data_IF_663814746047
#
_entry.id   IF_663814746047
#
_cell.length_a   1.000
_cell.length_b   1.000
_cell.length_c   1.000
_cell.angle_alpha   90.00
_cell.angle_beta   90.00
_cell.angle_gamma   90.00
#
_symmetry.space_group_name_H-M   'P 1'
#
loop_
_entity.id
_entity.type
_entity.pdbx_description
1 polymer ?
#
# COMPACT_ATOMS: atom_id res chain seq x y z
N UNK A 1 0.13 7.27 -6.47
CA UNK A 1 1.85 6.82 -6.36
C UNK A 1 1.82 7.02 -7.78
N UNK A 2 1.38 7.40 -8.38
CA UNK A 2 1.63 7.04 -10.28
C UNK A 2 2.84 8.33 -10.48
N UNK A 3 3.51 8.18 -10.88
CA UNK A 3 5.02 9.13 -11.16
C UNK A 3 6.18 9.09 -10.61
N UNK A 4 5.65 8.66 -9.23
CA UNK A 4 6.92 8.82 -8.09
C UNK A 4 7.52 7.76 -8.29
N UNK A 5 9.09 8.49 -7.79
CA UNK A 5 10.27 6.53 -7.59
C UNK A 5 9.65 6.03 -6.47
N UNK A 6 10.59 4.71 -6.38
CA UNK A 6 10.25 3.73 -5.56
C UNK A 6 10.37 4.24 -3.98
N UNK A 7 11.11 5.18 -3.87
CA UNK A 7 11.85 6.13 -2.33
C UNK A 7 10.47 6.74 -2.00
N UNK A 8 10.21 7.95 -2.65
CA UNK A 8 8.81 8.61 -2.75
C UNK A 8 7.43 7.89 -2.28
N UNK A 9 7.37 6.64 -3.22
CA UNK A 9 6.31 5.83 -2.75
C UNK A 9 6.68 5.22 -1.58
N UNK A 10 7.22 4.73 -1.11
CA UNK A 10 7.51 3.85 -0.03
C UNK A 10 7.28 5.09 1.33
N UNK A 11 7.67 6.32 1.25
CA UNK A 11 7.54 7.53 2.28
C UNK A 11 6.33 7.97 2.51
N UNK A 12 5.65 7.67 0.79
CA UNK A 12 4.03 8.35 1.03
C UNK A 12 3.62 6.95 1.73
N UNK A 13 3.54 5.72 1.74
CA UNK A 13 3.23 4.87 1.65
C UNK A 13 3.33 4.89 3.77
N UNK A 14 4.21 5.10 3.88
CA UNK A 14 4.30 5.25 5.42
C UNK A 14 3.88 6.05 6.10
N UNK A 15 4.10 7.45 5.82
CA UNK A 15 3.05 8.33 6.44
C UNK A 15 1.11 8.24 5.89
N UNK A 16 0.82 7.69 4.85
CA UNK A 16 -0.39 7.28 5.18
C UNK A 16 -0.34 5.99 5.59
N UNK A 17 -0.16 5.12 5.83
CA UNK A 17 -0.31 4.39 6.94
C UNK A 17 -0.91 4.70 8.64
N UNK A 18 0.83 5.59 8.87
CA UNK A 18 0.54 5.78 10.35
C UNK A 18 -0.66 6.77 10.50
N UNK A 19 -0.86 7.66 9.16
CA UNK A 19 -2.49 8.62 9.31
C UNK A 19 -3.81 8.05 9.44
N UNK A 20 -3.58 6.64 8.79
CA UNK A 20 -4.56 5.95 8.60
C UNK A 20 -4.70 4.81 10.17
N UNK A 21 -3.54 5.22 10.95
CA UNK A 21 -3.89 3.92 12.03
C UNK A 21 -3.97 5.23 13.36
N UNK A 22 -3.89 5.93 13.36
CA UNK A 22 -4.24 6.97 14.07
C UNK A 22 -5.79 7.75 13.95
N UNK A 23 -6.17 7.55 12.87
CA UNK A 23 -7.66 7.43 12.38
C UNK A 23 -8.37 6.35 12.65
N UNK A 24 -7.85 5.48 13.14
CA UNK A 24 -8.37 3.89 13.51
C UNK A 24 -8.98 3.36 12.74
N UNK A 25 -8.76 3.47 11.35
CA UNK A 25 -8.77 2.84 10.07
C UNK A 25 -8.79 1.47 10.52
N UNK A 26 -9.69 0.86 10.20
CA UNK A 26 -8.94 -0.93 10.35
C UNK A 26 -8.69 -1.43 8.33
N UNK A 27 -8.91 -0.73 7.50
CA UNK A 27 -8.59 -1.25 6.10
C UNK A 27 -8.15 -0.44 5.32
N UNK A 28 -7.20 -0.41 4.70
CA UNK A 28 -6.86 0.52 3.91
C UNK A 28 -6.86 0.46 2.06
N UNK A 29 -6.36 1.33 1.19
CA UNK A 29 -6.07 0.94 -0.47
C UNK A 29 -4.93 1.51 -0.85
N UNK A 30 -4.34 1.08 -0.96
CA UNK A 30 -2.80 1.59 -1.44
C UNK A 30 -2.52 1.38 -3.06
N UNK A 31 -3.04 2.61 -3.61
CA UNK A 31 -3.22 2.56 -5.39
C UNK A 31 -1.74 3.04 -5.53
N UNK A 32 -0.79 1.57 -6.01
CA UNK A 32 0.82 2.02 -6.68
C UNK A 32 0.51 2.10 -8.05
N UNK A 33 -0.57 1.47 -9.16
CA UNK A 33 -0.55 1.11 -10.52
C UNK A 33 -0.38 -0.39 -10.97
N UNK A 34 -0.65 -0.41 -12.34
CA UNK A 34 0.23 -1.71 -12.57
C UNK A 34 1.28 -1.87 -13.26
N UNK A 35 2.03 -0.75 -14.12
CA UNK A 35 2.92 -0.31 -14.29
C UNK A 35 3.81 -1.38 -15.03
N UNK A 36 5.33 -1.08 -14.67
CA UNK A 36 6.43 -2.00 -14.54
C UNK A 36 6.30 -2.68 -13.56
N UNK A 37 5.45 -2.48 -12.36
CA UNK A 37 5.23 -3.35 -11.26
C UNK A 37 6.20 -3.21 -10.07
N UNK A 38 7.29 -2.15 -10.48
CA UNK A 38 8.64 -1.82 -9.27
C UNK A 38 7.94 -1.14 -8.05
N UNK A 39 6.66 -0.42 -8.42
CA UNK A 39 5.78 -0.10 -7.44
C UNK A 39 4.77 -1.10 -6.58
N UNK A 40 4.63 -1.77 -7.09
CA UNK A 40 3.79 -2.98 -6.37
C UNK A 40 4.49 -3.62 -5.85
N UNK A 41 5.94 -3.97 -6.49
CA UNK A 41 7.10 -4.68 -5.53
C UNK A 41 7.20 -4.46 -4.66
N UNK A 42 8.30 -2.86 -4.85
CA UNK A 42 8.59 -2.54 -3.29
C UNK A 42 7.20 -2.02 -2.05
N UNK A 43 6.45 -1.63 -2.67
CA UNK A 43 4.98 -1.54 -1.91
C UNK A 43 4.70 -2.47 -0.74
N UNK A 44 4.72 -3.58 -1.44
CA UNK A 44 4.25 -4.69 -0.69
C UNK A 44 5.25 -5.49 -0.28
N UNK A 45 6.81 -5.12 -0.41
CA UNK A 45 7.89 -5.49 0.10
C UNK A 45 8.19 -4.61 1.61
N UNK A 46 8.37 -3.46 1.35
CA UNK A 46 7.46 -2.33 2.35
C UNK A 46 6.60 -3.01 3.45
N UNK A 47 5.62 -3.12 3.06
CA UNK A 47 4.42 -3.71 4.33
C UNK A 47 4.64 -4.81 4.48
N UNK A 48 5.81 -6.06 4.61
CA UNK A 48 6.22 -7.10 5.10
C UNK A 48 6.60 -6.92 6.37
N UNK A 49 7.14 -5.73 6.75
CA UNK A 49 8.20 -5.70 7.70
C UNK A 49 7.27 -4.81 8.79
N UNK A 50 6.15 -3.68 8.47
CA UNK A 50 5.98 -2.33 9.03
C UNK A 50 4.94 -2.94 10.38
N UNK A 51 4.65 -2.07 11.41
CA UNK A 51 4.44 -2.40 12.68
C UNK A 51 3.06 -2.61 13.08
N UNK A 52 2.29 -1.51 12.02
CA UNK A 52 1.00 -1.50 12.16
C UNK A 52 0.11 -2.23 11.35
N UNK A 53 0.77 -3.16 10.11
CA UNK A 53 0.23 -4.16 9.39
C UNK A 53 -0.01 -5.25 9.86
N UNK A 54 -1.27 -6.26 9.86
CA UNK A 54 -1.74 -6.97 10.34
C UNK A 54 -1.72 -7.90 8.81
N UNK A 55 -2.35 -7.63 7.72
CA UNK A 55 -2.08 -8.13 6.39
C UNK A 55 -2.75 -7.33 5.36
N UNK A 56 -2.14 -7.99 4.05
CA UNK A 56 -2.57 -7.28 3.22
C UNK A 56 -2.78 -8.03 1.58
N UNK A 57 -3.47 -7.94 0.90
CA UNK A 57 -3.56 -8.52 -0.24
C UNK A 57 -3.84 -7.57 -1.53
N UNK A 58 -3.93 -8.03 -2.84
CA UNK A 58 -4.46 -7.60 -3.83
C UNK A 58 -5.73 -7.43 -3.85
N UNK A 59 -6.19 -6.01 -4.20
CA UNK A 59 -7.27 -5.43 -4.77
C UNK A 59 -8.18 -6.70 -5.31
N UNK A 60 -9.46 -6.80 -5.04
CA UNK A 60 -10.30 -7.95 -6.43
C UNK A 60 -10.30 -7.08 -7.79
N UNK A 61 -10.55 -7.72 -8.96
CA UNK A 61 -10.50 -7.47 -9.89
C UNK A 61 -11.11 -6.02 -10.31
N UNK A 62 -12.20 -6.27 -9.92
CA UNK A 62 -13.48 -4.72 -9.81
C UNK A 62 -13.10 -3.31 -9.15
N UNK A 63 -11.75 -3.80 -8.32
CA UNK A 63 -11.68 -2.15 -7.66
C UNK A 63 -9.73 -2.61 -7.87
N UNK A 64 -9.74 -2.76 -8.83
CA UNK A 64 -7.99 -1.97 -10.10
C UNK A 64 -7.28 -2.95 -9.62
N UNK A 65 -7.48 -4.38 -9.06
CA UNK A 65 -6.86 -6.22 -9.53
C UNK A 65 -5.27 -5.71 -8.75
N UNK A 66 -4.52 -6.41 -9.22
CA UNK A 66 -3.20 -6.30 -9.17
C UNK A 66 -2.14 -4.57 -8.76
N UNK A 67 -3.24 -3.68 -9.81
CA UNK A 67 -3.01 -2.15 -9.38
C UNK A 67 -2.92 -1.92 -8.04
N UNK A 68 -3.86 -2.56 -7.18
CA UNK A 68 -3.77 -2.28 -5.69
C UNK A 68 -4.02 -2.69 -4.55
N UNK A 69 -2.82 -2.47 -3.43
CA UNK A 69 -2.92 -3.35 -2.63
C UNK A 69 -3.75 -2.99 -1.10
N UNK A 70 -4.72 -3.93 -0.98
CA UNK A 70 -5.33 -3.82 0.27
C UNK A 70 -4.86 -3.87 1.53
N UNK A 71 -4.86 -2.90 2.59
CA UNK A 71 -3.46 -3.51 4.01
C UNK A 71 -4.91 -3.48 5.18
N UNK A 72 -5.00 -4.67 5.69
CA UNK A 72 -5.48 -4.09 6.79
C UNK A 72 -4.83 -4.11 8.08
N UNK A 73 -4.85 -3.34 8.87
CA UNK A 73 -4.01 -2.47 10.17
C UNK A 73 -4.16 -3.00 11.51
N UNK A 74 -3.70 -3.24 12.23
CA UNK A 74 -3.67 -3.48 13.85
C UNK A 74 -4.86 -3.13 14.59
#
# INVERSE_FOLDING_TARGET
MRGQTLDEAIMATDKFLDDAFIAQLNKVWVIHGKGTGVLRAGVRDYLKSHPQVKSYTFAPFNEGGDGVTVVELK
#
